data_IF_945934847279
#
_entry.id   IF_945934847279
#
_cell.length_a   1.000
_cell.length_b   1.000
_cell.length_c   1.000
_cell.angle_alpha   90.00
_cell.angle_beta   90.00
_cell.angle_gamma   90.00
#
_symmetry.space_group_name_H-M   'P 1'
#
loop_
_entity.id
_entity.type
_entity.pdbx_description
1 polymer ?
#
# COMPACT_ATOMS: atom_id res chain seq x y z
N UNK A 1 -5.84 -4.16 -10.86
CA UNK A 1 -5.04 -6.01 -10.22
C UNK A 1 -6.05 -6.07 -8.73
N UNK A 2 -5.70 -7.44 -8.20
CA UNK A 2 -6.24 -7.97 -6.88
C UNK A 2 -5.32 -7.69 -5.78
N UNK A 3 -3.90 -7.26 -6.14
CA UNK A 3 -3.03 -6.84 -4.99
C UNK A 3 -3.51 -5.11 -5.20
N UNK A 4 -3.65 -3.96 -5.95
CA UNK A 4 -3.84 -2.82 -6.16
C UNK A 4 -4.91 -2.50 -4.95
N UNK A 5 -6.41 -3.57 -4.90
CA UNK A 5 -7.69 -3.38 -3.95
C UNK A 5 -6.95 -4.29 -2.77
N UNK A 6 -6.60 -5.34 -2.68
CA UNK A 6 -6.47 -5.65 -2.01
C UNK A 6 -5.01 -4.15 -0.51
N UNK A 7 -4.42 -3.45 -1.33
CA UNK A 7 -3.79 -2.31 -0.69
C UNK A 7 -5.07 -1.10 -0.20
N UNK A 8 -6.15 -0.90 -1.19
CA UNK A 8 -6.99 -0.02 -1.07
C UNK A 8 -8.04 -0.37 -0.10
N UNK A 9 -8.15 -1.59 0.40
CA UNK A 9 -8.90 -1.81 1.44
C UNK A 9 -8.33 -2.28 2.51
N UNK A 10 -7.40 -2.53 2.85
CA UNK A 10 -6.33 -2.18 3.85
C UNK A 10 -6.04 -0.90 4.30
N UNK A 11 -5.98 -0.12 3.24
CA UNK A 11 -5.82 1.17 3.86
C UNK A 11 -7.10 1.97 4.27
N UNK A 12 -8.26 1.52 3.52
CA UNK A 12 -9.55 1.78 4.18
C UNK A 12 -9.76 1.21 5.49
N UNK A 13 -9.20 0.33 5.69
CA UNK A 13 -9.80 -0.16 7.06
C UNK A 13 -8.53 0.67 8.40
N UNK A 14 -7.95 0.80 8.03
CA UNK A 14 -7.00 1.45 8.72
C UNK A 14 -6.92 3.14 8.55
N UNK A 15 -8.38 3.70 8.23
CA UNK A 15 -8.64 4.91 8.00
C UNK A 15 -8.36 6.02 7.07
N UNK A 16 -7.37 5.22 5.89
CA UNK A 16 -6.77 5.39 4.56
C UNK A 16 -5.74 5.94 4.42
N UNK A 17 -5.08 5.68 5.76
CA UNK A 17 -3.50 5.94 5.89
C UNK A 17 -3.11 4.87 6.75
N UNK A 18 -1.80 4.62 6.65
CA UNK A 18 -1.06 3.66 7.53
C UNK A 18 0.56 3.98 7.14
N UNK A 19 0.81 4.36 8.36
CA UNK A 19 2.37 4.34 8.92
C UNK A 19 3.34 3.36 8.75
N UNK A 20 2.71 2.96 7.44
CA UNK A 20 3.84 1.47 6.92
C UNK A 20 4.03 1.79 5.68
N UNK A 21 5.44 1.49 4.93
CA UNK A 21 5.76 1.56 4.21
C UNK A 21 6.34 0.64 3.07
N UNK A 22 7.11 0.38 1.99
CA UNK A 22 7.67 -0.60 1.35
C UNK A 22 9.22 -0.84 1.72
N UNK A 23 9.71 0.04 3.29
CA UNK A 23 10.96 -0.25 3.75
C UNK A 23 10.54 -0.40 4.71
N UNK A 24 9.20 -1.19 5.44
CA UNK A 24 8.68 -2.03 6.38
C UNK A 24 9.37 -3.65 6.23
N UNK A 25 9.42 -4.34 7.42
CA UNK A 25 9.73 -5.61 7.10
C UNK A 25 9.16 -6.70 6.13
N UNK A 26 9.70 -7.16 5.28
CA UNK A 26 9.19 -8.10 4.51
C UNK A 26 7.81 -9.01 5.01
N UNK A 27 8.19 -9.22 6.23
CA UNK A 27 7.07 -10.34 7.14
C UNK A 27 5.81 -9.73 7.34
N UNK A 28 5.81 -8.09 7.69
CA UNK A 28 5.09 -7.38 8.22
C UNK A 28 3.94 -7.03 7.01
N UNK A 29 4.64 -6.67 5.53
CA UNK A 29 4.16 -6.50 4.56
C UNK A 29 3.29 -7.39 4.17
N UNK A 30 3.65 -9.22 4.25
CA UNK A 30 3.62 -9.77 3.59
C UNK A 30 2.41 -10.67 4.34
N UNK A 31 2.08 -9.99 6.12
CA UNK A 31 1.23 -10.67 7.13
C UNK A 31 -0.14 -9.35 7.11
N UNK A 32 0.43 -8.41 6.36
CA UNK A 32 -0.63 -7.12 6.52
C UNK A 32 -1.38 -7.10 5.33
N UNK A 33 -0.61 -7.30 3.83
CA UNK A 33 -1.25 -7.26 2.83
C UNK A 33 -1.40 -8.54 1.95
N UNK A 34 -0.93 -9.63 2.79
CA UNK A 34 -0.85 -11.01 1.80
C UNK A 34 -0.59 -11.34 0.92
N UNK A 35 1.01 -10.50 0.67
CA UNK A 35 1.91 -10.21 -0.54
C UNK A 35 3.13 -9.74 -0.49
N UNK A 36 4.01 -10.49 -1.77
CA UNK A 36 5.54 -10.64 -1.32
C UNK A 36 5.82 -8.80 -1.61
N UNK A 37 7.06 -8.60 -1.39
CA UNK A 37 8.17 -7.26 -1.19
C UNK A 37 8.06 -6.53 -2.72
N UNK A 38 8.21 -7.94 -3.42
CA UNK A 38 8.08 -7.82 -4.99
C UNK A 38 6.39 -7.22 -5.80
N UNK A 39 5.53 -7.96 -5.13
CA UNK A 39 4.31 -7.35 -6.32
C UNK A 39 3.68 -6.27 -5.20
N UNK A 40 4.02 -6.09 -3.79
CA UNK A 40 3.90 -4.53 -3.39
C UNK A 40 3.79 -3.53 -3.78
N UNK A 41 5.46 -3.69 -3.97
CA UNK A 41 6.17 -2.48 -5.20
C UNK A 41 5.93 -2.51 -6.01
N UNK A 42 5.16 -3.53 -6.58
CA UNK A 42 4.49 -3.07 -8.12
C UNK A 42 3.25 -2.04 -8.08
N UNK A 43 2.41 -3.01 -7.45
CA UNK A 43 0.67 -2.27 -6.88
C UNK A 43 1.14 -1.63 -6.41
N UNK A 44 2.31 -0.91 -5.98
CA UNK A 44 2.27 0.78 -5.09
C UNK A 44 3.10 1.43 -6.45
N UNK A 45 3.49 0.79 -7.25
CA UNK A 45 4.09 1.82 -8.46
C UNK A 45 2.83 1.88 -9.01
N UNK A 46 1.83 0.88 -9.49
CA UNK A 46 0.63 1.17 -10.47
C UNK A 46 -0.24 2.16 -9.65
N UNK A 47 -0.81 1.79 -8.31
CA UNK A 47 -1.54 2.49 -7.36
C UNK A 47 -0.97 4.33 -7.71
N UNK A 48 0.10 4.45 -7.53
CA UNK A 48 1.00 6.23 -7.67
C UNK A 48 1.03 6.38 -8.79
N UNK A 49 1.23 5.72 -9.75
CA UNK A 49 0.89 6.11 -11.03
C UNK A 49 -0.45 6.92 -11.55
N UNK A 50 -1.56 5.69 -10.75
CA UNK A 50 -2.74 6.46 -11.06
C UNK A 50 -3.24 7.31 -10.23
N UNK A 51 -2.54 7.69 -9.26
CA UNK A 51 -2.95 8.83 -8.32
C UNK A 51 -3.63 8.46 -7.48
N UNK A 52 -3.79 7.20 -6.91
CA UNK A 52 -5.01 6.25 -5.95
C UNK A 52 -4.11 6.95 -4.37
N UNK A 53 -2.98 6.40 -4.17
CA UNK A 53 -2.32 6.45 -3.47
C UNK A 53 -1.36 7.91 -3.00
N UNK A 54 -0.84 7.94 -2.12
CA UNK A 54 0.41 9.10 -1.73
C UNK A 54 1.59 8.09 -0.64
N UNK A 55 2.57 8.12 -1.25
CA UNK A 55 3.56 7.23 -0.50
C UNK A 55 4.22 8.27 0.11
N UNK A 56 4.50 8.35 1.22
CA UNK A 56 5.83 9.79 1.69
C UNK A 56 6.62 8.91 2.78
N UNK A 57 7.90 9.21 3.05
CA UNK A 57 8.55 8.83 4.22
C UNK A 57 8.20 8.05 5.42
N UNK A 58 6.95 8.47 5.75
CA UNK A 58 6.33 8.53 7.14
C UNK A 58 5.41 7.53 7.30
N UNK A 59 4.88 6.92 5.85
CA UNK A 59 3.42 6.28 5.36
C UNK A 59 3.03 6.03 4.18
N UNK A 60 1.97 5.60 3.88
CA UNK A 60 1.38 5.72 2.97
C UNK A 60 0.49 6.08 3.26
N UNK A 61 -0.80 6.49 2.08
CA UNK A 61 -2.35 7.16 2.61
C UNK A 61 -2.59 7.24 1.01
N UNK A 62 -4.13 6.43 1.46
CA UNK A 62 -4.54 6.61 0.20
C UNK A 62 -5.34 8.25 -0.26
N UNK A 63 -5.52 8.45 -1.61
CA UNK A 63 -5.85 9.76 -2.47
C UNK A 63 -7.42 9.28 -2.67
N UNK A 64 -8.25 9.80 -1.91
CA UNK A 64 -9.68 9.93 -2.00
C UNK A 64 -9.69 11.27 -2.47
N UNK A 65 -10.43 11.05 -3.77
CA UNK A 65 -10.44 11.98 -4.82
C UNK A 65 -12.06 11.98 -4.55
#
# INVERSE_FOLDING_TARGET
DQFEQKILTVLEERNGSIAMTSKSDADEIVKIFAMSKKSFKRALNSLKEKKVIDLNENGMSMKSV
#
